data_IF_219530958523
#
_entry.id   IF_219530958523
#
_cell.length_a   1.000
_cell.length_b   1.000
_cell.length_c   1.000
_cell.angle_alpha   90.00
_cell.angle_beta   90.00
_cell.angle_gamma   90.00
#
_symmetry.space_group_name_H-M   'P 1'
#
loop_
_entity.id
_entity.type
_entity.pdbx_description
1 polymer ?
#
# COMPACT_ATOMS: atom_id res chain seq x y z
N UNK A 1 -80.27 23.48 -13.52
CA UNK A 1 -78.79 24.11 -13.22
C UNK A 1 -78.25 23.75 -11.81
N UNK A 2 -77.51 22.59 -11.77
CA UNK A 2 -76.13 22.33 -12.15
C UNK A 2 -75.46 23.16 -11.11
N UNK A 3 -74.70 21.84 -10.04
CA UNK A 3 -73.79 22.08 -9.12
C UNK A 3 -73.64 21.43 -8.25
N UNK A 4 -73.50 19.92 -8.83
CA UNK A 4 -72.80 18.95 -8.57
C UNK A 4 -71.24 19.09 -7.90
N UNK A 5 -70.51 18.45 -6.55
CA UNK A 5 -69.76 18.76 -5.86
C UNK A 5 -68.56 17.92 -6.56
N UNK A 6 -67.41 18.93 -6.18
CA UNK A 6 -65.95 18.74 -7.07
C UNK A 6 -65.04 18.90 -6.51
N UNK A 7 -64.75 19.50 -5.08
CA UNK A 7 -63.42 19.77 -4.29
C UNK A 7 -63.45 18.49 -3.15
N UNK A 8 -64.13 18.08 -2.65
CA UNK A 8 -63.54 16.71 -1.91
C UNK A 8 -62.56 15.91 -2.43
N UNK A 9 -61.27 16.90 -2.74
CA UNK A 9 -60.06 16.33 -3.52
C UNK A 9 -59.67 15.16 -2.31
N UNK A 10 -59.21 13.98 -2.80
CA UNK A 10 -59.28 12.80 -1.73
C UNK A 10 -57.73 13.21 -1.52
N UNK A 11 -57.62 12.85 -0.14
CA UNK A 11 -56.41 12.78 0.64
C UNK A 11 -55.16 11.89 -0.15
N UNK A 12 -54.35 12.96 -0.58
CA UNK A 12 -53.18 11.74 -1.40
C UNK A 12 -53.24 11.28 -0.03
N UNK A 13 -52.73 9.78 -0.71
CA UNK A 13 -52.22 8.03 -0.31
C UNK A 13 -50.49 8.78 -0.60
N UNK A 14 -50.39 9.23 0.78
CA UNK A 14 -48.68 8.90 0.83
C UNK A 14 -48.57 7.73 0.72
N UNK A 15 -47.68 6.92 -0.33
CA UNK A 15 -46.96 6.24 -0.44
C UNK A 15 -45.73 5.67 1.02
N UNK A 16 -46.62 4.76 1.47
CA UNK A 16 -45.99 4.07 2.74
C UNK A 16 -44.66 3.96 2.49
N UNK A 17 -43.59 4.18 2.95
CA UNK A 17 -42.44 3.84 2.23
C UNK A 17 -41.75 2.88 2.93
N UNK A 18 -41.72 1.59 2.17
CA UNK A 18 -41.23 0.43 2.45
C UNK A 18 -40.18 0.15 3.30
N UNK A 19 -39.90 -0.60 4.66
CA UNK A 19 -38.78 -0.09 5.27
C UNK A 19 -37.53 -1.59 4.47
N UNK A 20 -36.28 -1.18 4.63
CA UNK A 20 -34.96 -1.78 3.93
C UNK A 20 -34.42 -2.36 5.14
N UNK A 21 -34.87 -3.75 4.63
CA UNK A 21 -33.64 -4.57 6.02
C UNK A 21 -33.07 -5.34 5.09
N UNK A 22 -31.78 -5.32 5.99
CA UNK A 22 -30.16 -6.37 5.81
C UNK A 22 -30.41 -7.56 6.10
N UNK A 23 -30.93 -8.56 4.88
CA UNK A 23 -30.69 -9.66 5.15
C UNK A 23 -29.25 -10.26 5.63
N UNK A 24 -29.43 -10.20 7.06
CA UNK A 24 -28.07 -11.03 7.81
C UNK A 24 -27.96 -12.39 7.86
N UNK A 25 -27.07 -13.16 8.24
CA UNK A 25 -27.32 -14.35 8.12
C UNK A 25 -28.41 -14.89 9.19
N UNK A 26 -29.26 -15.69 9.77
CA UNK A 26 -30.46 -16.82 10.08
C UNK A 26 -31.24 -15.07 10.50
N UNK A 27 -31.70 -13.94 9.76
CA UNK A 27 -32.60 -13.59 9.66
C UNK A 27 -34.27 -13.93 9.03
N UNK A 28 -34.84 -13.63 10.22
CA UNK A 28 -36.33 -14.58 9.20
C UNK A 28 -36.97 -14.06 8.84
N UNK A 29 -37.48 -14.18 7.40
CA UNK A 29 -38.17 -13.63 6.75
C UNK A 29 -39.11 -14.64 6.06
N UNK A 30 -40.31 -13.67 5.51
CA UNK A 30 -41.58 -14.76 4.88
C UNK A 30 -41.55 -13.67 3.61
N UNK A 31 -41.89 -14.45 2.39
CA UNK A 31 -42.19 -14.16 0.90
C UNK A 31 -43.31 -14.25 1.35
N UNK A 32 -43.73 -12.82 0.77
CA UNK A 32 -45.20 -12.39 0.87
C UNK A 32 -45.84 -13.28 -0.27
N UNK A 33 -45.32 -13.77 -1.51
CA UNK A 33 -46.47 -14.29 -2.63
C UNK A 33 -46.51 -15.71 -2.15
N UNK A 34 -45.87 -16.67 -1.41
CA UNK A 34 -45.92 -17.58 -1.04
C UNK A 34 -46.08 -18.04 0.15
N UNK A 35 -45.76 -16.88 1.43
CA UNK A 35 -46.03 -17.29 2.52
C UNK A 35 -45.04 -18.31 3.08
N UNK A 36 -43.79 -18.51 2.27
CA UNK A 36 -42.83 -19.62 2.74
C UNK A 36 -41.88 -18.56 3.53
N UNK A 37 -41.98 -19.18 4.93
CA UNK A 37 -40.73 -18.19 5.84
C UNK A 37 -39.85 -19.46 6.31
N UNK A 38 -38.64 -18.50 6.27
CA UNK A 38 -37.20 -18.97 6.91
C UNK A 38 -36.02 -18.16 6.91
N UNK A 39 -35.39 -19.04 7.74
CA UNK A 39 -33.35 -17.88 7.89
C UNK A 39 -33.22 -17.74 6.88
N UNK A 40 -32.78 -16.97 6.46
CA UNK A 40 -31.68 -16.66 5.64
C UNK A 40 -30.26 -17.32 5.62
N UNK A 41 -29.92 -18.01 4.71
CA UNK A 41 -28.92 -18.95 5.23
C UNK A 41 -27.52 -18.52 3.84
N UNK A 42 -27.88 -17.78 2.71
CA UNK A 42 -26.94 -17.01 1.77
C UNK A 42 -27.64 -16.86 0.82
N UNK A 43 -27.21 -16.38 -0.39
CA UNK A 43 -27.60 -15.54 -1.26
C UNK A 43 -27.20 -16.04 -2.84
N UNK A 44 -27.72 -15.66 -4.05
CA UNK A 44 -27.41 -16.56 -5.45
C UNK A 44 -27.48 -15.08 -6.58
N UNK A 45 -26.77 -15.62 -7.16
CA UNK A 45 -26.98 -14.82 -8.58
C UNK A 45 -26.89 -15.23 -9.88
N UNK A 46 -27.31 -14.91 -10.50
CA UNK A 46 -28.66 -15.59 -11.78
C UNK A 46 -28.58 -14.20 -13.18
N UNK A 47 -28.55 -14.66 -13.92
CA UNK A 47 -28.78 -14.03 -15.37
C UNK A 47 -30.25 -12.85 -15.13
N UNK A 48 -30.96 -12.80 -14.23
CA UNK A 48 -32.33 -12.62 -13.99
C UNK A 48 -32.54 -11.95 -12.35
N UNK A 49 -31.04 -11.75 -11.97
CA UNK A 49 -30.86 -10.80 -10.84
C UNK A 49 -30.46 -11.54 -9.69
N UNK A 50 -30.52 -10.49 -8.57
CA UNK A 50 -30.12 -11.35 -7.05
C UNK A 50 -31.43 -11.76 -6.05
N UNK A 51 -30.75 -13.03 -5.68
CA UNK A 51 -31.60 -13.79 -4.72
C UNK A 51 -30.98 -14.62 -3.49
N UNK A 52 -32.08 -14.20 -2.23
CA UNK A 52 -31.72 -14.76 -1.02
C UNK A 52 -32.26 -15.87 -0.75
N UNK A 53 -31.42 -16.96 -0.15
CA UNK A 53 -31.57 -18.53 -0.13
C UNK A 53 -32.18 -18.43 1.66
N UNK A 54 -33.68 -18.35 1.45
CA UNK A 54 -34.14 -19.06 2.73
C UNK A 54 -34.52 -20.56 3.77
N UNK A 55 -33.88 -20.45 4.67
CA UNK A 55 -34.11 -22.33 4.93
C UNK A 55 -35.44 -22.58 5.83
N UNK A 56 -36.52 -22.99 5.97
CA UNK A 56 -36.92 -23.39 6.43
C UNK A 56 -36.94 -23.75 7.89
N UNK A 57 -38.02 -24.07 8.72
CA UNK A 57 -37.72 -25.41 9.89
C UNK A 57 -37.88 -26.78 10.00
N UNK A 58 -38.15 -26.82 8.50
CA UNK A 58 -37.93 -28.77 7.83
C UNK A 58 -36.35 -28.35 7.37
N UNK A 59 -35.42 -27.97 7.33
CA UNK A 59 -34.47 -27.72 6.82
C UNK A 59 -34.45 -27.36 5.57
N UNK A 60 -35.67 -26.90 4.65
CA UNK A 60 -36.11 -27.02 3.18
C UNK A 60 -35.23 -25.26 2.74
N UNK A 61 -34.26 -25.42 1.66
CA UNK A 61 -33.59 -24.21 0.91
C UNK A 61 -34.59 -23.87 -0.47
N UNK A 62 -34.66 -22.57 0.00
CA UNK A 62 -35.38 -21.60 -1.38
C UNK A 62 -35.30 -20.69 -1.74
N UNK A 63 -34.86 -20.33 -3.01
CA UNK A 63 -34.70 -19.20 -3.69
C UNK A 63 -35.81 -18.16 -3.68
N UNK A 64 -35.68 -16.58 -3.44
CA UNK A 64 -36.37 -15.78 -3.40
C UNK A 64 -35.52 -14.59 -4.12
N UNK A 65 -36.61 -13.89 -5.40
CA UNK A 65 -35.61 -12.98 -5.83
C UNK A 65 -35.95 -11.35 -4.90
N UNK A 66 -34.58 -11.02 -4.46
CA UNK A 66 -34.57 -9.63 -4.18
C UNK A 66 -35.43 -8.65 -4.44
N UNK A 67 -36.67 -8.70 -4.53
CA UNK A 67 -37.57 -7.28 -5.29
C UNK A 67 -37.60 -6.70 -3.70
N UNK A 68 -37.99 -4.86 -4.59
CA UNK A 68 -39.12 -4.14 -3.51
C UNK A 68 -40.13 -5.05 -2.90
N UNK A 69 -40.54 -4.68 -1.83
CA UNK A 69 -41.55 -5.13 -0.54
C UNK A 69 -42.29 -6.85 -1.05
N UNK A 70 -41.06 -7.42 -1.41
CA UNK A 70 -41.79 -8.86 -1.26
C UNK A 70 -41.41 -9.80 -0.58
N UNK A 71 -40.92 -9.31 0.70
CA UNK A 71 -40.91 -9.89 2.24
C UNK A 71 -41.52 -9.26 3.53
N UNK A 72 -42.00 -10.73 4.24
CA UNK A 72 -42.81 -9.53 5.18
C UNK A 72 -41.33 -10.26 6.63
N UNK A 73 -41.68 -9.16 7.55
CA UNK A 73 -40.80 -9.32 8.65
C UNK A 73 -42.12 -9.44 9.54
N UNK A 74 -42.11 -10.16 10.57
CA UNK A 74 -42.97 -9.85 11.56
C UNK A 74 -44.61 -9.48 11.22
N UNK A 75 -44.94 -9.94 9.82
CA UNK A 75 -46.14 -9.69 9.18
C UNK A 75 -46.37 -7.96 8.71
N UNK A 76 -45.07 -7.70 8.44
CA UNK A 76 -44.83 -5.88 8.23
C UNK A 76 -43.94 -6.10 7.02
N UNK A 77 -44.27 -5.61 5.75
CA UNK A 77 -43.78 -5.43 4.57
C UNK A 77 -42.45 -4.91 4.37
N UNK A 78 -41.57 -5.90 3.98
CA UNK A 78 -39.46 -5.26 4.00
C UNK A 78 -38.92 -5.65 2.62
N UNK A 79 -37.80 -4.42 2.46
CA UNK A 79 -37.56 -4.60 0.84
C UNK A 79 -36.08 -5.42 1.43
N UNK A 80 -35.78 -7.01 1.51
CA UNK A 80 -34.47 -7.30 1.86
C UNK A 80 -33.38 -6.92 0.92
N UNK A 81 -32.32 -6.13 1.46
CA UNK A 81 -30.89 -5.96 0.92
C UNK A 81 -29.99 -6.56 1.04
N UNK A 82 -29.12 -7.14 0.09
CA UNK A 82 -27.52 -7.99 0.26
C UNK A 82 -26.69 -7.30 1.51
N UNK A 83 -26.30 -7.95 2.13
CA UNK A 83 -24.77 -7.15 2.89
C UNK A 83 -24.50 -7.34 2.55
N UNK A 84 -23.53 -5.33 1.91
CA UNK A 84 -22.37 -4.89 1.50
C UNK A 84 -21.34 -5.70 2.58
N UNK A 85 -20.39 -6.29 1.73
CA UNK A 85 -19.01 -6.17 2.11
C UNK A 85 -18.30 -5.00 2.70
N UNK A 86 -18.18 -5.01 3.91
CA UNK A 86 -17.50 -3.29 4.60
C UNK A 86 -16.24 -3.18 3.57
N UNK A 87 -15.64 -1.87 3.09
CA UNK A 87 -14.91 -1.79 2.37
C UNK A 87 -13.76 -1.93 2.93
N UNK A 88 -12.71 -2.79 2.35
CA UNK A 88 -11.07 -2.94 3.00
C UNK A 88 -10.86 -1.82 3.53
N UNK A 89 -10.24 -1.54 5.18
CA UNK A 89 -10.00 -0.48 5.58
C UNK A 89 -8.62 -0.20 5.01
N UNK A 90 -8.32 0.98 4.30
CA UNK A 90 -7.01 1.55 3.82
C UNK A 90 -6.00 1.06 5.08
N UNK A 91 -4.48 0.71 4.28
CA UNK A 91 -3.97 0.74 5.74
C UNK A 91 -3.08 2.16 6.30
N UNK A 92 -3.12 2.20 7.83
CA UNK A 92 -3.32 3.19 8.30
C UNK A 92 -1.47 3.88 8.26
N UNK A 93 -0.37 2.87 7.95
CA UNK A 93 0.98 2.96 8.32
C UNK A 93 1.70 3.23 6.75
N UNK A 94 2.56 3.60 6.13
CA UNK A 94 3.25 3.49 5.17
C UNK A 94 3.99 2.56 4.87
N UNK A 95 4.81 1.86 4.10
CA UNK A 95 6.21 0.51 4.21
C UNK A 95 7.34 1.12 4.95
N UNK A 96 7.36 2.15 5.28
CA UNK A 96 8.51 2.71 6.41
C UNK A 96 7.85 2.08 7.84
N UNK A 97 6.54 2.40 7.86
CA UNK A 97 5.62 2.12 9.28
C UNK A 97 5.54 3.09 9.60
N UNK A 98 5.40 4.67 9.17
CA UNK A 98 5.31 5.83 9.51
C UNK A 98 3.71 5.84 9.70
N UNK A 99 2.97 6.87 10.62
CA UNK A 99 1.77 6.82 9.71
C UNK A 99 1.27 7.33 8.64
N UNK A 100 0.19 7.45 7.82
CA UNK A 100 0.19 7.46 6.20
C UNK A 100 -0.19 8.66 6.90
N UNK A 101 -0.17 10.03 5.74
CA UNK A 101 -0.90 10.61 5.59
C UNK A 101 -1.96 11.08 4.22
N UNK A 102 -2.78 11.09 4.73
CA UNK A 102 -3.91 11.03 3.43
C UNK A 102 -4.35 12.65 2.86
N UNK A 103 -5.01 12.28 1.28
CA UNK A 103 -5.09 13.64 0.55
C UNK A 103 -3.74 14.68 0.49
N UNK A 104 -2.26 14.32 0.34
CA UNK A 104 -0.93 14.79 0.03
C UNK A 104 -1.35 15.74 -1.16
N UNK A 105 -1.73 16.98 -1.35
CA UNK A 105 -1.46 18.12 -1.92
C UNK A 105 0.04 18.08 -2.55
N UNK A 106 0.37 18.29 -3.62
CA UNK A 106 1.53 17.90 -4.68
C UNK A 106 2.62 19.53 -3.58
N UNK A 107 3.29 19.19 -3.09
CA UNK A 107 4.07 20.49 -2.33
C UNK A 107 5.43 20.49 -3.41
N UNK A 108 5.79 21.90 -3.22
CA UNK A 108 7.14 21.99 -4.02
C UNK A 108 7.95 21.51 -3.34
N UNK A 109 8.88 20.48 -4.23
CA UNK A 109 10.37 19.69 -3.59
C UNK A 109 11.26 20.42 -2.29
N UNK A 110 11.35 20.46 -0.99
CA UNK A 110 12.61 21.22 -0.79
C UNK A 110 13.62 21.46 -1.54
N UNK A 111 14.48 22.16 -0.93
CA UNK A 111 15.60 21.96 -1.64
C UNK A 111 16.56 20.93 -1.21
N UNK A 112 16.49 20.60 -0.12
CA UNK A 112 17.38 19.24 -0.28
C UNK A 112 17.37 17.87 -0.54
N UNK A 113 18.41 17.36 -0.60
CA UNK A 113 18.49 15.97 -1.64
C UNK A 113 18.80 14.89 -0.85
N UNK A 114 18.47 13.74 -0.90
CA UNK A 114 19.06 12.51 -0.76
C UNK A 114 19.57 11.58 -1.97
N UNK A 115 20.88 11.72 -2.19
CA UNK A 115 21.89 11.08 -2.92
C UNK A 115 21.93 9.57 -2.90
N UNK A 116 21.70 8.99 -4.46
CA UNK A 116 22.09 7.30 -3.82
C UNK A 116 23.03 6.88 -5.09
N UNK A 117 23.68 5.49 -4.75
CA UNK A 117 24.96 5.34 -5.59
C UNK A 117 24.57 5.01 -7.14
N UNK A 118 23.30 4.05 -6.82
CA UNK A 118 22.79 3.07 -8.12
C UNK A 118 21.21 3.15 -8.22
N UNK A 119 20.78 3.02 -9.38
CA UNK A 119 19.31 2.87 -9.79
C UNK A 119 18.28 1.66 -8.55
N UNK A 120 18.68 0.58 -8.18
CA UNK A 120 17.91 -0.14 -7.32
C UNK A 120 18.34 0.74 -5.88
N UNK A 121 19.31 1.58 -5.26
CA UNK A 121 19.10 1.84 -4.37
C UNK A 121 17.63 3.20 -4.32
N UNK A 122 17.79 3.64 -5.03
CA UNK A 122 16.94 4.87 -5.52
C UNK A 122 15.34 3.97 -5.87
N UNK A 123 14.89 2.98 -6.03
CA UNK A 123 14.00 2.20 -6.37
C UNK A 123 13.86 1.69 -4.85
N UNK A 124 14.66 0.99 -4.36
CA UNK A 124 14.20 0.17 -2.89
C UNK A 124 13.80 1.35 -1.69
N UNK A 125 14.38 2.93 -2.05
CA UNK A 125 14.17 3.88 -1.13
C UNK A 125 12.74 4.57 -1.60
N UNK A 126 12.77 4.56 -3.06
CA UNK A 126 11.51 4.68 -3.16
C UNK A 126 10.35 3.97 -3.36
N UNK A 127 10.81 2.60 -2.96
CA UNK A 127 9.47 1.41 -2.69
C UNK A 127 9.22 1.76 -0.95
N UNK A 128 10.18 1.57 -0.24
CA UNK A 128 9.88 2.02 0.87
C UNK A 128 9.40 3.03 2.04
N UNK A 129 10.71 4.22 1.47
CA UNK A 129 10.17 5.22 2.05
C UNK A 129 9.57 6.51 1.21
N UNK A 130 9.32 6.26 -0.26
CA UNK A 130 8.66 7.20 -0.97
C UNK A 130 7.64 7.96 -0.15
N UNK A 131 7.00 7.58 0.67
CA UNK A 131 5.44 7.80 1.22
C UNK A 131 5.58 9.05 1.78
N UNK A 132 6.83 8.98 2.90
CA UNK A 132 7.53 9.66 3.84
C UNK A 132 8.05 10.99 2.78
N UNK A 133 9.32 10.62 1.87
CA UNK A 133 9.61 11.70 1.26
C UNK A 133 8.98 12.75 0.78
N UNK A 134 7.66 11.88 0.01
CA UNK A 134 6.97 13.08 -0.30
C UNK A 134 6.52 14.09 0.63
N UNK A 135 5.44 13.24 1.63
CA UNK A 135 5.08 14.39 3.00
C UNK A 135 6.66 15.44 3.15
N UNK A 136 7.43 15.10 3.43
CA UNK A 136 8.82 16.17 3.34
C UNK A 136 9.02 16.77 2.71
N UNK A 137 8.55 16.43 0.81
CA UNK A 137 8.77 16.69 -0.53
C UNK A 137 10.41 16.69 -0.50
N UNK A 138 11.32 15.54 0.09
CA UNK A 138 12.54 15.18 -0.51
C UNK A 138 12.70 14.74 -1.47
N UNK A 139 13.84 14.69 -2.70
CA UNK A 139 13.69 14.47 -3.74
C UNK A 139 15.01 13.36 -3.88
N UNK A 140 14.82 11.96 -4.04
CA UNK A 140 16.10 10.88 -4.24
C UNK A 140 16.66 11.11 -5.78
N UNK A 141 17.95 11.18 -5.50
CA UNK A 141 18.52 11.17 -7.16
C UNK A 141 20.19 10.41 -7.14
N UNK A 142 20.14 9.84 -8.42
CA UNK A 142 21.09 8.60 -8.37
C UNK A 142 22.63 9.66 -8.59
N UNK A 143 23.54 9.03 -8.33
CA UNK A 143 24.84 9.72 -8.25
C UNK A 143 26.00 9.14 -9.16
N UNK A 144 25.53 8.18 -9.83
CA UNK A 144 25.95 7.11 -10.91
C UNK A 144 27.65 6.64 -9.90
N UNK A 145 27.90 6.62 -9.09
CA UNK A 145 29.02 6.54 -8.20
C UNK A 145 29.81 7.94 -7.51
N UNK A 146 30.65 7.25 -6.61
CA UNK A 146 30.86 8.26 -5.71
C UNK A 146 32.14 9.03 -5.97
N UNK A 147 32.63 8.60 -7.01
CA UNK A 147 33.57 9.50 -7.59
C UNK A 147 33.00 10.79 -8.58
N UNK A 148 31.68 10.77 -8.61
CA UNK A 148 31.20 11.97 -8.77
C UNK A 148 30.20 12.96 -7.99
N UNK A 149 30.87 12.49 -6.58
CA UNK A 149 29.85 13.59 -5.31
C UNK A 149 30.54 14.77 -5.56
N UNK A 150 31.93 14.68 -5.77
CA UNK A 150 32.43 16.55 -5.31
C UNK A 150 32.17 17.31 -6.35
N UNK A 151 31.58 16.96 -7.74
CA UNK A 151 31.93 17.53 -9.03
C UNK A 151 30.16 17.97 -8.51
N UNK A 152 28.96 16.88 -8.00
CA UNK A 152 27.77 17.24 -7.71
C UNK A 152 28.04 18.38 -6.98
N UNK A 153 28.49 17.96 -5.52
CA UNK A 153 28.70 19.00 -4.68
C UNK A 153 28.51 20.68 -4.52
N UNK A 154 29.73 20.61 -5.77
CA UNK A 154 30.09 22.07 -6.35
C UNK A 154 29.42 22.71 -7.11
N UNK A 155 28.22 21.92 -7.82
CA UNK A 155 27.16 22.16 -8.62
C UNK A 155 25.77 22.49 -7.73
N UNK A 156 25.70 21.45 -6.70
CA UNK A 156 25.32 21.84 -5.70
C UNK A 156 25.00 23.21 -4.79
N UNK A 157 25.76 23.23 -4.28
CA UNK A 157 26.20 24.37 -3.06
C UNK A 157 25.41 23.77 -1.84
N UNK A 158 25.01 22.77 -0.99
CA UNK A 158 24.96 22.42 0.39
C UNK A 158 25.02 23.72 0.72
N UNK A 159 23.61 23.92 1.50
CA UNK A 159 23.49 24.91 2.74
C UNK A 159 22.70 24.46 3.56
N UNK A 160 22.37 25.35 4.80
CA UNK A 160 21.24 25.17 6.07
C UNK A 160 19.55 24.53 5.18
N UNK A 161 19.48 24.99 4.17
CA UNK A 161 18.11 25.29 3.76
C UNK A 161 18.30 23.91 2.47
N UNK A 162 18.98 23.61 1.99
CA UNK A 162 19.70 22.77 1.20
C UNK A 162 20.63 21.74 1.03
N UNK A 163 19.90 20.52 2.52
CA UNK A 163 21.42 19.74 3.10
C UNK A 163 21.46 18.41 1.80
N UNK A 164 22.31 17.61 1.45
CA UNK A 164 22.53 16.68 1.12
C UNK A 164 22.67 15.58 1.67
N UNK A 165 21.90 14.34 1.81
CA UNK A 165 22.19 12.95 2.36
C UNK A 165 22.52 11.85 1.49
N UNK A 166 23.83 11.24 1.54
CA UNK A 166 24.48 10.39 0.29
C UNK A 166 24.26 9.28 0.80
N UNK A 167 23.53 7.93 0.47
CA UNK A 167 23.41 6.67 0.74
C UNK A 167 24.76 5.91 0.21
N UNK A 168 25.89 5.23 0.22
CA UNK A 168 26.54 4.38 -0.50
C UNK A 168 26.42 3.01 0.30
N UNK A 169 26.79 2.21 -0.80
CA UNK A 169 26.90 0.59 -0.82
C UNK A 169 28.28 0.41 -0.42
N UNK A 170 28.65 -0.45 0.59
CA UNK A 170 29.50 -1.34 1.29
C UNK A 170 30.69 -0.19 1.73
N UNK A 171 29.91 0.36 2.87
CA UNK A 171 30.73 1.70 3.60
C UNK A 171 31.43 1.25 4.23
N UNK A 172 32.52 0.50 4.57
CA UNK A 172 33.35 -0.01 5.86
C UNK A 172 34.50 1.25 6.06
N UNK A 173 34.71 1.28 6.86
CA UNK A 173 35.85 1.21 7.42
C UNK A 173 37.61 1.74 6.94
N UNK A 174 38.06 2.09 5.76
CA UNK A 174 39.24 2.42 5.05
C UNK A 174 39.20 2.12 4.04
N UNK A 175 37.77 1.74 3.28
CA UNK A 175 37.64 1.73 2.02
C UNK A 175 37.90 2.69 1.05
N UNK A 176 38.26 2.76 -0.17
CA UNK A 176 38.30 3.54 -1.26
C UNK A 176 36.98 4.96 -0.66
N UNK A 177 35.83 4.69 -0.74
CA UNK A 177 34.61 5.32 -0.74
C UNK A 177 34.91 6.12 0.46
N UNK A 178 35.71 5.55 1.98
CA UNK A 178 35.42 6.52 3.42
C UNK A 178 36.53 7.76 3.02
N UNK A 179 37.25 7.85 1.45
CA UNK A 179 38.32 8.88 1.76
C UNK A 179 37.61 10.08 0.87
N UNK A 180 36.55 9.52 -0.18
CA UNK A 180 35.58 10.48 -0.86
C UNK A 180 34.88 11.65 -0.09
N UNK A 181 34.56 10.40 1.50
CA UNK A 181 33.45 10.90 2.54
C UNK A 181 33.92 12.06 3.25
N UNK A 182 35.07 12.43 3.28
CA UNK A 182 35.92 12.81 4.22
C UNK A 182 35.52 14.24 4.18
N UNK A 183 35.55 15.45 4.83
CA UNK A 183 35.70 16.99 4.66
C UNK A 183 34.44 17.73 3.94
N UNK A 184 33.17 17.07 4.06
CA UNK A 184 31.97 17.63 2.70
C UNK A 184 31.40 18.70 3.38
N UNK A 185 31.50 19.47 4.58
CA UNK A 185 31.02 20.22 5.60
C UNK A 185 30.08 19.85 5.90
N UNK A 186 29.56 20.97 7.12
CA UNK A 186 28.25 21.05 8.01
C UNK A 186 27.00 20.11 7.35
N UNK A 187 26.74 20.59 6.02
CA UNK A 187 24.89 20.51 5.44
C UNK A 187 25.27 19.10 4.58
N UNK A 188 26.27 18.35 4.53
CA UNK A 188 26.38 17.07 3.41
C UNK A 188 26.92 15.61 4.37
N UNK A 189 26.07 15.07 4.62
CA UNK A 189 25.76 13.91 5.89
C UNK A 189 25.91 12.47 4.65
N UNK A 190 26.75 11.97 4.63
CA UNK A 190 27.00 10.31 4.31
C UNK A 190 26.86 9.48 5.29
N UNK A 191 25.90 8.43 5.02
CA UNK A 191 25.64 6.99 5.59
C UNK A 191 25.73 5.98 4.07
N UNK A 192 25.91 5.00 5.01
CA UNK A 192 25.84 3.87 3.83
C UNK A 192 25.87 2.41 4.89
N UNK A 193 25.83 1.60 4.21
CA UNK A 193 25.76 0.12 4.95
C UNK A 193 26.50 -0.90 4.37
N UNK A 194 26.73 -1.90 5.28
CA UNK A 194 28.26 -3.07 5.37
C UNK A 194 28.17 -3.91 3.69
N UNK A 195 26.98 -3.63 3.22
CA UNK A 195 26.87 -4.80 2.10
C UNK A 195 27.24 -4.03 0.82
N UNK A 196 27.96 -6.07 0.06
CA UNK A 196 28.98 -5.27 -0.89
C UNK A 196 27.64 -4.71 -2.34
N UNK A 197 26.11 -4.99 -2.07
CA UNK A 197 25.32 -4.23 -2.91
C UNK A 197 24.05 -4.45 -2.41
N UNK A 198 23.00 -3.10 -2.58
CA UNK A 198 22.04 -2.79 -1.60
C UNK A 198 20.97 -4.37 -2.06
N UNK A 199 20.98 -5.30 -3.23
CA UNK A 199 20.15 -6.07 -3.24
C UNK A 199 20.47 -7.04 -1.53
N UNK A 200 21.77 -7.39 -1.30
CA UNK A 200 21.73 -7.99 -0.02
C UNK A 200 21.30 -7.35 1.52
N UNK A 201 21.19 -5.88 1.52
CA UNK A 201 20.55 -5.51 2.30
C UNK A 201 18.86 -6.17 2.68
N UNK A 202 17.97 -6.76 1.37
CA UNK A 202 16.66 -7.57 1.52
C UNK A 202 17.15 -8.68 2.59
N UNK A 203 16.31 -9.12 2.98
CA UNK A 203 16.41 -10.25 4.21
C UNK A 203 16.16 -11.39 3.31
N UNK A 204 17.43 -12.38 3.41
CA UNK A 204 16.97 -14.09 2.70
C UNK A 204 15.29 -14.18 3.49
N UNK A 205 14.48 -14.11 4.47
CA UNK A 205 13.65 -14.92 4.58
C UNK A 205 12.71 -13.96 3.66
N UNK A 206 12.39 -13.05 3.43
CA UNK A 206 11.58 -12.08 2.39
C UNK A 206 11.83 -12.78 0.49
N UNK A 207 12.73 -13.58 0.76
CA UNK A 207 13.11 -14.19 -0.89
C UNK A 207 12.85 -15.50 -0.68
N UNK A 208 12.89 -16.14 0.70
CA UNK A 208 12.59 -17.38 0.93
C UNK A 208 13.74 -18.46 0.27
N UNK A 209 15.10 -17.89 0.30
CA UNK A 209 16.56 -18.50 0.63
C UNK A 209 16.53 -18.08 1.80
N UNK A 210 17.45 -19.55 2.15
CA UNK A 210 18.29 -19.97 3.58
C UNK A 210 19.58 -18.74 3.72
N UNK A 211 19.96 -18.18 2.83
CA UNK A 211 21.01 -17.01 3.47
C UNK A 211 21.55 -16.42 1.57
N UNK A 212 21.65 -15.64 1.77
CA UNK A 212 22.30 -14.87 0.31
C UNK A 212 24.04 -15.57 0.25
N UNK A 213 24.31 -16.25 -1.07
CA UNK A 213 25.46 -16.82 -1.09
C UNK A 213 26.54 -16.11 -1.40
N UNK A 214 28.11 -16.90 -0.81
CA UNK A 214 28.98 -15.90 -1.05
C UNK A 214 29.42 -15.84 -2.14
N UNK A 215 30.09 -14.70 -2.99
CA UNK A 215 30.77 -14.49 -3.98
C UNK A 215 31.86 -14.89 -3.84
N UNK A 216 33.09 -15.20 -4.36
CA UNK A 216 34.39 -15.05 -4.50
C UNK A 216 34.55 -13.62 -5.01
N UNK A 217 35.97 -13.18 -4.95
CA UNK A 217 36.37 -11.92 -5.10
C UNK A 217 36.57 -11.97 -6.80
N UNK A 218 36.55 -10.91 -7.75
CA UNK A 218 36.87 -11.13 -8.99
C UNK A 218 35.62 -11.33 -9.57
N UNK A 219 34.85 -12.24 -9.14
CA UNK A 219 33.32 -12.80 -9.75
C UNK A 219 32.42 -11.21 -9.76
N UNK A 220 31.69 -10.91 -10.53
CA UNK A 220 30.80 -9.80 -10.63
C UNK A 220 29.65 -10.26 -9.79
N UNK A 221 28.98 -9.25 -8.92
CA UNK A 221 28.66 -10.22 -7.69
C UNK A 221 27.32 -10.41 -7.57
N UNK A 222 26.11 -10.01 -8.55
CA UNK A 222 25.26 -9.71 -9.07
C UNK A 222 25.44 -11.09 -9.73
N UNK A 223 25.56 -11.48 -11.20
CA UNK A 223 25.77 -12.46 -11.53
C UNK A 223 26.25 -12.95 -11.02
N UNK A 224 26.99 -13.39 -10.16
CA UNK A 224 27.81 -14.82 -9.30
C UNK A 224 26.69 -15.03 -8.04
N UNK A 225 25.47 -14.30 -7.88
CA UNK A 225 24.42 -14.91 -6.77
C UNK A 225 23.15 -15.18 -8.16
N UNK A 226 22.74 -14.99 -9.10
CA UNK A 226 21.79 -15.07 -9.92
C UNK A 226 22.36 -16.48 -10.35
N UNK A 227 23.58 -16.79 -11.06
CA UNK A 227 23.96 -18.09 -11.10
C UNK A 227 24.01 -19.23 -9.77
N UNK A 228 24.45 -18.81 -8.43
CA UNK A 228 24.00 -19.75 -7.66
C UNK A 228 22.77 -19.63 -7.19
N UNK A 229 21.94 -19.36 -7.11
CA UNK A 229 20.28 -19.12 -7.00
C UNK A 229 19.47 -19.58 -8.00
N UNK A 230 20.01 -19.62 -9.20
CA UNK A 230 19.21 -19.96 -10.42
C UNK A 230 18.25 -18.96 -10.82
N UNK A 231 18.48 -17.73 -10.64
CA UNK A 231 17.41 -16.75 -10.95
C UNK A 231 17.43 -15.97 -12.29
N UNK A 232 18.44 -16.25 -13.39
CA UNK A 232 18.49 -16.05 -14.27
C UNK A 232 19.77 -14.75 -14.46
N UNK A 233 19.09 -14.27 -15.00
CA UNK A 233 19.97 -12.58 -15.37
C UNK A 233 19.63 -11.62 -14.39
N UNK A 234 20.87 -11.06 -14.19
CA UNK A 234 21.14 -10.15 -13.44
C UNK A 234 19.33 -8.85 -12.83
N UNK A 235 18.88 -9.03 -13.84
CA UNK A 235 17.89 -7.90 -14.91
C UNK A 235 16.42 -8.79 -13.69
N UNK A 236 16.57 -10.24 -14.00
CA UNK A 236 15.64 -11.33 -13.86
C UNK A 236 15.94 -11.66 -12.07
N UNK A 237 17.01 -11.30 -11.75
CA UNK A 237 17.42 -11.66 -10.29
C UNK A 237 16.75 -9.81 -9.64
N UNK A 238 17.23 -9.07 -10.08
CA UNK A 238 16.74 -7.40 -9.59
C UNK A 238 15.11 -7.50 -9.41
N UNK A 239 14.30 -8.02 -10.56
CA UNK A 239 12.88 -7.89 -10.43
C UNK A 239 12.18 -8.87 -8.71
N UNK A 240 13.51 -10.13 -8.90
CA UNK A 240 12.71 -10.98 -7.68
C UNK A 240 13.07 -9.90 -6.71
N UNK A 241 14.35 -9.21 -6.37
CA UNK A 241 14.71 -8.88 -5.03
C UNK A 241 13.50 -7.52 -4.67
N UNK A 242 13.49 -7.23 -5.48
CA UNK A 242 12.73 -6.28 -5.95
C UNK A 242 10.83 -6.09 -5.46
N UNK A 243 10.70 -6.88 -5.92
CA UNK A 243 9.16 -7.88 -5.70
C UNK A 243 8.93 -8.03 -4.24
N UNK A 244 10.45 -8.60 -3.74
CA UNK A 244 10.16 -9.39 -2.30
C UNK A 244 10.26 -8.24 -0.78
N UNK A 245 10.15 -6.98 -1.30
CA UNK A 245 10.42 -6.10 -0.56
C UNK A 245 8.73 -5.65 -0.43
N UNK A 246 7.81 -5.41 0.73
CA UNK A 246 6.57 -4.88 0.79
C UNK A 246 6.84 -3.61 1.83
N UNK A 247 7.66 -4.09 2.84
CA UNK A 247 7.80 -3.25 4.12
C UNK A 247 9.43 -3.05 4.32
N UNK A 248 9.87 -2.25 5.10
CA UNK A 248 11.30 -2.14 5.99
C UNK A 248 11.27 -3.19 6.92
N UNK A 249 10.36 -4.38 7.69
CA UNK A 249 10.67 -5.07 7.38
C UNK A 249 11.15 -6.21 6.93
N UNK A 250 11.05 -6.40 5.53
CA UNK A 250 11.81 -7.41 4.42
C UNK A 250 13.76 -6.57 4.59
N UNK A 251 13.58 -5.71 5.00
CA UNK A 251 14.89 -4.80 5.03
C UNK A 251 15.91 -5.65 6.35
N UNK A 252 17.10 -5.11 6.56
CA UNK A 252 18.02 -5.80 7.13
C UNK A 252 18.64 -3.76 7.90
N UNK A 253 18.53 -4.36 9.43
CA UNK A 253 18.65 -3.15 10.13
C UNK A 253 19.57 -1.90 9.68
N UNK A 254 20.94 -2.37 9.12
CA UNK A 254 21.84 -1.34 8.89
C UNK A 254 21.32 -0.37 7.47
N UNK A 255 20.73 -1.17 6.56
CA UNK A 255 20.67 -0.29 5.98
C UNK A 255 18.90 0.92 6.13
N UNK A 256 17.99 0.74 6.50
CA UNK A 256 17.19 0.90 7.36
C UNK A 256 17.77 1.90 8.41
N UNK A 257 18.44 1.93 8.88
CA UNK A 257 19.32 2.75 10.20
C UNK A 257 19.91 4.07 9.18
N UNK A 258 20.79 4.06 8.14
CA UNK A 258 21.23 4.61 7.51
C UNK A 258 20.03 5.50 6.37
N UNK A 259 19.44 4.90 6.18
CA UNK A 259 18.15 5.82 5.63
C UNK A 259 17.60 6.99 6.16
N UNK A 260 16.78 6.19 7.77
CA UNK A 260 16.41 7.45 8.73
C UNK A 260 17.39 8.29 8.99
N UNK A 261 19.02 8.08 9.59
CA UNK A 261 19.47 9.15 9.51
C UNK A 261 19.63 10.36 8.59
N UNK A 262 19.21 9.97 7.21
CA UNK A 262 19.95 10.98 6.06
C UNK A 262 18.37 11.39 6.34
N UNK A 263 17.13 10.70 6.20
CA UNK A 263 15.98 11.70 6.47
C UNK A 263 15.84 12.28 7.24
N UNK A 264 16.26 12.24 8.74
CA UNK A 264 16.28 13.08 9.25
C UNK A 264 17.19 14.41 9.64
N UNK A 265 18.40 13.92 8.78
CA UNK A 265 18.99 15.12 8.12
C UNK A 265 19.25 15.84 7.52
N UNK A 266 18.20 15.96 6.26
CA UNK A 266 17.69 16.54 5.44
C UNK A 266 16.24 17.36 5.63
N UNK A 267 15.77 17.22 6.63
CA UNK A 267 14.20 17.31 6.73
C UNK A 267 14.73 18.26 8.13
N UNK A 268 15.20 18.02 9.12
CA UNK A 268 15.74 18.73 10.51
C UNK A 268 15.94 20.51 9.63
N UNK A 269 14.97 21.13 10.53
CA UNK A 269 15.13 22.84 9.81
C UNK A 269 16.05 23.58 10.56
N UNK A 270 16.78 23.37 11.29
CA UNK A 270 17.79 24.33 11.49
C UNK A 270 18.32 25.61 11.11
#
# INVERSE_FOLDING_TARGET
MYGGDIFSGHSSKQKREIPRVVAERDLVAEDAATGFCGAVVGFDRSYDGEFVKLEDRAGRVRLFALREAAFLIDGQPVTLVRPTAAAPKQPTRSASGSTRVEGLKARVARASRIWVEGVHDAALVERVWGHDLRVEGVVVEQLEGLDHLAARLTEFQPGPNRKVGVLVDHLVTGSKETNLTTGLGPHVLVTGHPYIDVWQAVRPAALGIPAWPTVPRGEDWKTGICRRLGWGTPQDGWRRVYNAVDSFRDLESPLIGAVEQLIDFVTDPQ
#
